data_IF_745495569594
#
_entry.id   IF_745495569594
#
_cell.length_a   1.000
_cell.length_b   1.000
_cell.length_c   1.000
_cell.angle_alpha   90.00
_cell.angle_beta   90.00
_cell.angle_gamma   90.00
#
_symmetry.space_group_name_H-M   'P 1'
#
loop_
_entity.id
_entity.type
_entity.pdbx_description
1 polymer ?
#
# COMPACT_ATOMS: atom_id res chain seq x y z
N UNK A 1 30.64 -10.61 30.36
CA UNK A 1 29.20 -10.28 29.88
C UNK A 1 29.14 -8.84 29.39
N UNK A 2 29.47 -8.64 27.92
CA UNK A 2 28.86 -7.43 27.85
C UNK A 2 28.83 -7.41 26.38
N UNK A 3 27.84 -7.30 25.96
CA UNK A 3 27.51 -7.04 24.03
C UNK A 3 25.84 -6.65 24.36
N UNK A 4 25.74 -5.13 24.34
CA UNK A 4 24.25 -4.56 24.01
C UNK A 4 24.89 -3.65 23.58
N UNK A 5 25.53 -3.71 22.04
CA UNK A 5 25.92 -2.34 21.42
C UNK A 5 24.39 -1.61 20.93
N UNK A 6 24.40 -0.51 21.84
CA UNK A 6 23.75 -0.01 20.73
C UNK A 6 23.46 0.71 19.88
N UNK A 7 22.84 -0.29 18.84
CA UNK A 7 22.67 0.64 17.35
C UNK A 7 21.89 1.21 17.22
N UNK A 8 22.33 2.67 17.37
CA UNK A 8 21.23 4.27 16.89
C UNK A 8 21.10 3.87 15.67
N UNK A 9 19.89 3.40 15.35
CA UNK A 9 19.21 3.23 13.98
C UNK A 9 18.50 2.02 12.83
N UNK A 10 17.96 1.18 14.36
CA UNK A 10 17.31 0.20 13.85
C UNK A 10 15.48 0.70 13.55
N UNK A 11 15.48 -0.22 12.05
CA UNK A 11 14.16 0.30 11.66
C UNK A 11 12.99 -0.68 12.48
N UNK A 12 12.40 0.45 13.32
CA UNK A 12 11.17 -0.43 14.34
C UNK A 12 10.57 -1.31 13.44
N UNK A 13 9.98 -1.08 12.11
CA UNK A 13 9.27 -2.39 11.38
C UNK A 13 9.80 -3.39 10.96
N UNK A 14 11.49 -3.35 10.77
CA UNK A 14 11.71 -4.50 10.39
C UNK A 14 12.30 -5.95 11.54
N UNK A 15 12.49 -4.62 12.79
CA UNK A 15 12.69 -5.38 14.11
C UNK A 15 11.78 -6.31 14.70
N UNK A 16 10.08 -5.45 14.44
CA UNK A 16 9.40 -6.25 15.24
C UNK A 16 8.99 -6.83 14.25
N UNK A 17 8.89 -7.37 12.09
CA UNK A 17 8.21 -8.17 11.68
C UNK A 17 9.75 -9.04 12.07
N UNK A 18 10.96 -8.99 12.31
CA UNK A 18 11.53 -10.42 12.54
C UNK A 18 11.32 -11.30 13.71
N UNK A 19 10.97 -10.25 15.34
CA UNK A 19 10.81 -10.42 16.27
C UNK A 19 9.75 -11.23 16.50
N UNK A 20 8.08 -10.96 15.76
CA UNK A 20 7.23 -11.24 15.76
C UNK A 20 7.33 -13.02 14.84
N UNK A 21 8.19 -12.85 14.00
CA UNK A 21 7.97 -13.93 13.06
C UNK A 21 8.78 -14.99 13.81
N UNK A 22 9.92 -14.80 14.43
CA UNK A 22 10.30 -15.44 14.76
C UNK A 22 9.92 -16.29 16.08
N UNK A 23 9.17 -15.78 16.96
CA UNK A 23 8.19 -15.73 18.28
C UNK A 23 7.79 -16.86 17.95
N UNK A 24 6.66 -16.84 16.71
CA UNK A 24 5.87 -17.05 16.61
C UNK A 24 6.29 -18.92 15.86
N UNK A 25 7.17 -18.78 15.20
CA UNK A 25 7.52 -19.81 15.09
C UNK A 25 8.35 -20.67 15.95
N UNK A 26 8.56 -20.34 16.71
CA UNK A 26 9.15 -20.66 18.18
C UNK A 26 8.31 -21.57 18.97
N UNK A 27 6.93 -20.88 19.02
CA UNK A 27 5.67 -21.53 19.44
C UNK A 27 5.10 -22.09 18.95
N UNK A 28 4.78 -21.99 17.33
CA UNK A 28 3.59 -23.14 16.73
C UNK A 28 5.29 -24.60 16.54
N UNK A 29 6.58 -23.93 16.22
CA UNK A 29 7.31 -25.29 16.22
C UNK A 29 7.80 -26.39 17.61
N UNK A 30 7.50 -25.84 18.26
CA UNK A 30 7.67 -25.62 19.84
C UNK A 30 6.30 -27.02 20.16
N UNK A 31 5.36 -26.44 19.61
CA UNK A 31 3.88 -27.29 19.78
C UNK A 31 4.02 -28.63 18.55
N UNK A 32 4.84 -28.93 17.60
CA UNK A 32 5.20 -29.44 16.57
C UNK A 32 6.21 -30.17 16.66
N UNK A 33 6.84 -30.40 18.02
CA UNK A 33 8.14 -31.03 18.36
C UNK A 33 9.37 -31.15 16.98
N UNK A 34 9.17 -30.26 16.83
CA UNK A 34 10.40 -29.60 15.89
C UNK A 34 11.21 -28.10 15.98
N UNK A 35 11.41 -28.27 18.08
CA UNK A 35 12.03 -27.11 17.99
C UNK A 35 13.45 -27.30 17.62
N UNK A 36 14.59 -28.51 17.70
CA UNK A 36 15.39 -28.13 17.40
C UNK A 36 15.79 -27.94 15.88
N UNK A 37 15.07 -27.99 15.22
CA UNK A 37 15.56 -28.06 13.44
C UNK A 37 15.28 -25.90 13.79
N UNK A 38 14.29 -25.82 14.61
CA UNK A 38 14.17 -23.47 14.66
C UNK A 38 15.67 -23.44 15.07
N UNK A 39 16.15 -24.20 16.00
CA UNK A 39 17.19 -23.96 16.88
C UNK A 39 18.56 -23.89 16.01
N UNK A 40 18.61 -25.01 15.39
CA UNK A 40 20.02 -25.35 14.58
C UNK A 40 19.33 -24.31 13.52
N UNK A 41 18.35 -23.83 12.65
CA UNK A 41 18.36 -23.05 11.44
C UNK A 41 18.73 -21.20 12.09
N UNK A 42 18.19 -21.06 13.70
CA UNK A 42 18.74 -19.58 13.81
C UNK A 42 20.25 -19.22 14.56
N UNK A 43 20.96 -20.62 14.59
CA UNK A 43 22.25 -20.51 15.25
C UNK A 43 23.20 -20.36 14.09
N UNK A 44 22.67 -20.60 12.76
CA UNK A 44 23.55 -20.46 11.44
C UNK A 44 23.33 -18.51 11.25
N UNK A 45 22.54 -18.04 11.72
CA UNK A 45 22.77 -16.72 11.75
C UNK A 45 21.42 -16.34 10.08
N UNK A 46 20.93 -15.22 10.05
CA UNK A 46 20.06 -14.94 9.27
C UNK A 46 20.74 -13.61 8.20
N UNK A 47 20.73 -13.74 7.02
CA UNK A 47 20.84 -12.61 6.32
C UNK A 47 19.71 -12.51 5.66
N UNK A 48 19.16 -11.00 5.92
CA UNK A 48 18.19 -10.53 5.22
C UNK A 48 17.95 -9.43 4.43
N UNK A 49 17.90 -9.53 3.22
CA UNK A 49 17.91 -8.49 1.78
C UNK A 49 16.51 -8.07 1.76
N UNK A 50 15.88 -6.56 2.16
CA UNK A 50 15.09 -6.01 1.69
C UNK A 50 15.14 -5.09 0.65
N UNK A 51 14.03 -5.56 -0.28
CA UNK A 51 14.47 -4.41 -1.69
C UNK A 51 12.50 -4.01 -1.98
N UNK A 52 13.06 -2.94 -2.14
CA UNK A 52 11.66 -2.14 -2.43
C UNK A 52 11.11 -2.16 -4.09
N UNK A 53 9.99 -2.52 -4.30
CA UNK A 53 9.60 -2.12 -5.93
C UNK A 53 9.81 -0.55 -6.55
N UNK A 54 10.19 -0.44 -7.45
CA UNK A 54 10.54 0.89 -7.91
C UNK A 54 8.89 1.75 -7.41
N UNK A 55 7.59 0.86 -7.53
CA UNK A 55 6.04 1.41 -7.70
C UNK A 55 6.08 2.29 -6.30
N UNK A 56 7.11 1.84 -5.02
CA UNK A 56 6.92 2.27 -3.88
C UNK A 56 7.78 3.66 -3.60
N UNK A 57 8.35 3.91 -4.46
CA UNK A 57 8.77 5.33 -4.52
C UNK A 57 9.14 5.94 -5.61
N UNK A 58 9.30 7.73 -5.43
CA UNK A 58 9.58 8.68 -6.45
C UNK A 58 11.04 8.33 -7.04
N UNK A 59 11.12 8.18 -8.09
CA UNK A 59 11.65 8.53 -9.07
C UNK A 59 12.07 9.80 -9.57
N UNK A 60 11.37 10.47 -9.34
CA UNK A 60 11.08 11.73 -10.18
C UNK A 60 12.07 12.71 -10.36
N UNK A 61 13.11 12.98 -9.66
CA UNK A 61 14.65 13.72 -9.56
C UNK A 61 15.85 13.28 -10.24
N UNK A 62 15.21 11.77 -10.41
CA UNK A 62 16.89 10.73 -11.13
C UNK A 62 16.20 10.95 -12.82
N UNK A 63 14.68 11.53 -12.87
CA UNK A 63 14.06 11.10 -14.40
C UNK A 63 14.56 12.59 -14.68
N UNK A 64 13.93 13.82 -13.95
CA UNK A 64 14.24 14.99 -14.53
C UNK A 64 15.33 15.67 -14.56
N UNK A 65 16.56 15.03 -13.46
CA UNK A 65 17.90 15.16 -13.56
C UNK A 65 18.43 14.51 -14.86
N UNK A 66 17.55 13.59 -15.55
CA UNK A 66 18.25 13.25 -16.97
C UNK A 66 17.96 13.80 -17.95
N UNK A 67 17.03 14.79 -17.54
CA UNK A 67 16.22 15.46 -18.91
C UNK A 67 14.91 14.36 -19.37
N UNK A 68 14.52 13.71 -19.05
CA UNK A 68 13.83 12.52 -19.14
C UNK A 68 12.31 13.01 -18.62
N UNK A 69 10.98 12.69 -19.74
CA UNK A 69 9.67 12.96 -19.49
C UNK A 69 9.16 12.16 -18.39
N UNK A 70 8.44 12.07 -17.69
CA UNK A 70 7.95 11.54 -16.28
C UNK A 70 6.65 11.00 -16.32
N UNK A 71 7.20 9.82 -17.53
CA UNK A 71 6.22 8.92 -17.97
C UNK A 71 6.49 7.34 -17.07
N UNK A 72 5.10 6.63 -17.40
CA UNK A 72 5.00 5.38 -16.61
C UNK A 72 6.35 4.70 -17.64
N UNK A 73 6.23 4.62 -19.10
CA UNK A 73 7.27 3.74 -19.32
C UNK A 73 8.76 4.25 -19.49
N UNK A 74 9.18 5.64 -18.95
CA UNK A 74 10.36 6.19 -18.18
C UNK A 74 10.75 5.18 -17.09
N UNK A 75 9.57 5.17 -16.62
CA UNK A 75 9.62 4.70 -14.64
C UNK A 75 10.41 3.15 -14.88
N UNK A 76 9.32 2.37 -16.30
CA UNK A 76 9.74 0.78 -16.45
C UNK A 76 11.00 0.70 -16.68
N UNK A 77 11.68 1.79 -17.77
CA UNK A 77 12.81 1.53 -17.90
C UNK A 77 13.85 1.19 -16.64
N UNK A 78 13.32 2.03 -15.65
CA UNK A 78 14.26 2.23 -14.61
C UNK A 78 15.00 0.48 -14.15
N UNK A 79 15.65 0.16 -13.71
CA UNK A 79 16.12 -1.01 -13.57
C UNK A 79 15.05 -1.46 -11.84
N UNK A 80 14.62 -3.02 -12.07
CA UNK A 80 13.87 -3.37 -10.90
C UNK A 80 14.84 -3.34 -9.35
N UNK A 81 14.19 -2.70 -8.43
CA UNK A 81 14.70 -2.42 -7.42
C UNK A 81 16.32 -1.38 -7.25
N UNK A 82 15.98 -0.37 -8.41
CA UNK A 82 16.85 0.66 -8.42
C UNK A 82 17.13 1.30 -6.71
N UNK A 83 18.29 2.36 -6.57
CA UNK A 83 18.37 3.16 -5.41
C UNK A 83 17.73 4.26 -5.71
N UNK A 84 16.90 4.57 -4.86
CA UNK A 84 16.42 6.55 -4.90
C UNK A 84 17.63 7.09 -4.32
N UNK A 85 17.76 8.67 -5.01
CA UNK A 85 18.81 9.42 -5.12
C UNK A 85 18.16 9.80 -3.27
N UNK A 86 18.96 10.15 -2.50
CA UNK A 86 18.72 10.67 -1.59
C UNK A 86 18.70 12.06 -1.60
N UNK A 87 17.91 13.15 -1.17
CA UNK A 87 17.74 14.71 -1.33
C UNK A 87 19.43 15.25 -0.75
N UNK A 88 20.12 14.82 -1.60
CA UNK A 88 21.89 15.75 -1.12
C UNK A 88 21.81 16.98 -1.85
N UNK A 89 20.83 18.22 -1.46
CA UNK A 89 20.86 19.47 -1.48
C UNK A 89 21.42 20.17 -0.78
N UNK A 90 23.40 20.34 -0.93
CA UNK A 90 23.90 21.57 -0.01
C UNK A 90 23.94 22.14 -1.46
N UNK A 91 22.68 23.31 -1.67
CA UNK A 91 22.50 24.23 -2.28
C UNK A 91 23.11 25.40 -1.19
N UNK A 92 24.33 26.45 -1.64
CA UNK A 92 25.09 27.28 -0.87
C UNK A 92 25.47 27.46 0.15
N UNK A 93 26.83 26.82 0.42
CA UNK A 93 27.82 27.55 0.72
C UNK A 93 27.91 27.69 2.18
N UNK A 94 26.99 27.60 2.93
CA UNK A 94 26.87 27.04 4.38
C UNK A 94 26.45 25.78 5.49
N UNK A 95 27.75 25.59 5.97
CA UNK A 95 27.89 24.42 6.95
C UNK A 95 26.49 24.55 8.33
N UNK A 96 25.65 23.72 7.89
CA UNK A 96 25.44 23.44 9.13
C UNK A 96 24.50 21.84 9.25
N UNK A 97 25.03 20.97 9.31
CA UNK A 97 24.73 19.44 9.30
C UNK A 97 23.48 18.96 9.80
N UNK A 98 22.65 19.44 9.58
CA UNK A 98 20.91 18.56 9.68
C UNK A 98 21.03 17.79 9.13
N UNK A 99 20.76 16.74 9.90
CA UNK A 99 20.50 15.25 9.19
C UNK A 99 19.02 15.41 8.56
N UNK A 100 18.77 15.79 7.22
CA UNK A 100 17.81 16.18 6.84
C UNK A 100 17.44 14.36 6.47
N UNK A 101 16.39 13.94 7.44
CA UNK A 101 16.07 12.68 7.00
C UNK A 101 15.54 12.53 5.22
N UNK A 102 16.07 11.26 4.38
CA UNK A 102 15.53 11.19 3.42
C UNK A 102 14.13 11.73 3.37
N UNK A 103 13.81 12.69 2.21
CA UNK A 103 12.18 12.69 2.00
C UNK A 103 12.89 11.43 0.75
N UNK A 104 12.55 10.30 1.48
CA UNK A 104 11.58 9.11 0.38
C UNK A 104 10.04 9.80 0.90
N UNK A 105 9.91 10.74 -0.64
CA UNK A 105 8.36 11.08 -0.63
C UNK A 105 7.64 9.24 -0.50
N UNK A 106 7.32 9.32 0.27
CA UNK A 106 6.50 8.12 0.59
C UNK A 106 5.17 8.47 -0.65
N UNK A 107 4.27 7.69 -1.04
CA UNK A 107 3.51 7.14 -2.02
C UNK A 107 2.37 7.45 -1.15
N UNK A 108 2.06 7.14 0.20
CA UNK A 108 0.99 7.08 0.88
C UNK A 108 0.43 5.54 0.73
N UNK A 109 0.95 4.99 -0.23
CA UNK A 109 0.77 3.70 -0.32
C UNK A 109 1.06 1.93 0.81
N UNK A 110 1.04 2.70 1.87
CA UNK A 110 1.17 1.11 2.98
C UNK A 110 2.75 0.93 3.02
N UNK A 111 4.05 1.55 1.90
CA UNK A 111 4.83 0.80 1.95
C UNK A 111 5.41 0.07 3.43
N UNK A 112 5.13 0.64 4.61
CA UNK A 112 5.62 -0.21 5.81
C UNK A 112 4.74 -1.37 6.00
N UNK A 113 4.06 -1.23 5.72
CA UNK A 113 2.78 -2.96 5.84
C UNK A 113 2.93 -3.62 5.28
N UNK A 114 3.40 -3.34 3.51
CA UNK A 114 4.34 -3.76 2.37
C UNK A 114 5.28 -4.89 2.66
N UNK A 115 6.22 -3.85 3.33
CA UNK A 115 7.46 -4.72 4.19
C UNK A 115 7.22 -5.29 5.38
N UNK A 116 6.40 -4.89 6.34
CA UNK A 116 6.47 -5.72 7.63
C UNK A 116 6.05 -7.09 7.30
N UNK A 117 4.87 -7.37 6.37
CA UNK A 117 4.08 -8.43 5.48
C UNK A 117 4.92 -9.16 4.96
N UNK A 118 6.15 -8.53 3.95
CA UNK A 118 6.87 -9.57 3.00
C UNK A 118 7.90 -9.87 3.96
N UNK A 119 8.23 -9.07 4.93
CA UNK A 119 9.68 -9.94 6.08
C UNK A 119 8.71 -11.14 6.87
N UNK A 120 7.87 -10.57 7.48
CA UNK A 120 6.89 -11.76 8.51
C UNK A 120 6.95 -13.17 7.55
N UNK A 121 6.51 -13.16 6.13
CA UNK A 121 5.70 -14.09 5.04
C UNK A 121 7.04 -14.45 4.77
N UNK A 122 8.41 -14.57 4.70
CA UNK A 122 9.60 -14.64 3.98
C UNK A 122 9.73 -15.30 4.96
N UNK A 123 9.54 -15.63 6.40
CA UNK A 123 10.71 -15.69 7.28
C UNK A 123 9.94 -17.14 7.98
N UNK A 124 8.52 -16.66 8.04
CA UNK A 124 7.57 -17.68 8.48
C UNK A 124 7.53 -18.85 7.40
N UNK A 125 7.80 -18.76 6.31
CA UNK A 125 7.89 -20.13 4.98
C UNK A 125 9.14 -20.62 5.02
N UNK A 126 10.58 -19.55 5.14
CA UNK A 126 11.76 -19.78 5.62
C UNK A 126 11.75 -21.25 6.48
N UNK A 127 11.11 -20.63 7.75
CA UNK A 127 10.79 -21.52 9.22
C UNK A 127 10.30 -22.72 8.81
N UNK A 128 9.55 -23.23 7.59
CA UNK A 128 8.59 -24.10 7.33
C UNK A 128 7.45 -24.21 8.17
N UNK A 129 6.66 -22.56 8.60
CA UNK A 129 5.95 -22.50 9.61
C UNK A 129 4.57 -22.24 8.80
N UNK A 130 4.64 -21.79 7.58
CA UNK A 130 3.89 -22.04 6.48
C UNK A 130 4.00 -22.05 4.97
N UNK A 131 3.34 -22.44 4.17
CA UNK A 131 3.59 -22.21 2.64
C UNK A 131 3.17 -21.40 2.04
N UNK A 132 3.87 -21.04 1.16
CA UNK A 132 3.33 -19.91 0.11
C UNK A 132 3.88 -20.13 -1.02
N UNK A 133 2.71 -19.82 -1.82
CA UNK A 133 3.32 -20.51 -3.45
C UNK A 133 4.15 -19.42 -3.84
N UNK A 134 5.00 -20.58 -4.94
CA UNK A 134 6.25 -19.22 -5.19
C UNK A 134 5.49 -19.16 -6.96
N UNK A 135 4.85 -19.75 -7.65
CA UNK A 135 4.42 -19.20 -8.81
C UNK A 135 2.85 -20.09 -9.58
N UNK A 136 2.57 -21.20 -9.03
CA UNK A 136 1.30 -21.74 -9.60
C UNK A 136 0.15 -22.10 -8.41
N UNK A 137 0.71 -22.22 -7.39
CA UNK A 137 -0.15 -22.87 -6.19
C UNK A 137 -1.04 -21.73 -5.76
N UNK A 138 -1.79 -22.19 -4.97
CA UNK A 138 -2.51 -21.30 -3.68
C UNK A 138 -2.45 -21.20 -2.55
N UNK A 139 -2.00 -20.42 -1.51
CA UNK A 139 -1.74 -20.42 -0.28
C UNK A 139 -2.63 -20.88 0.46
N UNK A 140 -2.85 -21.88 1.34
CA UNK A 140 -3.96 -22.01 2.55
C UNK A 140 -4.84 -20.55 2.90
N UNK A 141 -6.01 -21.10 3.27
CA UNK A 141 -6.43 -19.45 4.15
C UNK A 141 -5.66 -19.76 5.52
N UNK A 142 -5.16 -20.43 5.40
CA UNK A 142 -4.86 -20.55 7.15
C UNK A 142 -3.53 -20.27 7.67
N UNK A 143 -2.44 -20.31 5.87
CA UNK A 143 -1.17 -19.85 5.91
C UNK A 143 -1.45 -18.28 5.97
N UNK A 144 -2.40 -17.80 4.92
CA UNK A 144 -2.67 -16.45 4.82
C UNK A 144 -2.80 -15.90 6.24
N UNK A 145 -3.86 -16.44 6.83
CA UNK A 145 -4.23 -16.01 8.01
C UNK A 145 -3.27 -15.81 9.18
N UNK A 146 -1.95 -16.82 9.35
CA UNK A 146 -1.70 -16.17 10.09
C UNK A 146 -0.31 -15.45 9.91
N UNK A 147 -0.16 -15.02 8.53
CA UNK A 147 1.01 -14.24 8.21
C UNK A 147 0.02 -12.62 8.58
N UNK A 148 -1.08 -12.72 8.06
CA UNK A 148 -1.75 -11.34 8.60
C UNK A 148 -1.76 -11.35 10.29
N UNK A 149 -2.28 -12.06 11.15
CA UNK A 149 -2.11 -12.03 12.49
C UNK A 149 -0.85 -11.81 12.84
N UNK A 150 0.04 -12.72 12.30
CA UNK A 150 1.72 -11.52 12.84
C UNK A 150 2.00 -10.65 11.97
N UNK A 151 1.81 -10.40 10.81
CA UNK A 151 2.20 -8.98 10.56
C UNK A 151 1.62 -7.67 11.11
N UNK A 152 0.17 -7.65 11.49
CA UNK A 152 -0.56 -6.76 11.79
C UNK A 152 -0.03 -6.85 13.32
N UNK A 153 0.38 -7.46 14.34
CA UNK A 153 0.45 -7.26 15.78
C UNK A 153 2.14 -6.59 15.47
N UNK A 154 2.74 -7.24 14.71
CA UNK A 154 3.85 -6.48 14.64
C UNK A 154 3.83 -5.10 14.23
N UNK A 155 3.31 -4.56 13.11
CA UNK A 155 2.65 -3.37 12.36
C UNK A 155 2.35 -2.66 13.54
N UNK A 156 1.19 -3.24 13.78
CA UNK A 156 0.91 -1.73 15.49
C UNK A 156 1.88 -1.55 16.42
N UNK A 157 2.58 -2.55 16.94
CA UNK A 157 4.12 -2.68 18.06
C UNK A 157 4.61 -1.38 17.76
N UNK A 158 5.29 -1.46 16.36
CA UNK A 158 6.34 -0.65 15.12
C UNK A 158 5.53 0.64 15.04
N UNK A 159 4.73 0.73 14.81
CA UNK A 159 4.19 1.75 14.54
C UNK A 159 3.44 2.81 15.73
N UNK A 160 3.65 1.94 17.04
CA UNK A 160 3.23 2.42 18.14
C UNK A 160 1.83 3.10 18.79
N UNK A 161 0.91 2.38 17.50
CA UNK A 161 -0.63 2.74 17.71
C UNK A 161 -1.49 1.11 17.12
N UNK A 162 -2.67 1.28 17.42
CA UNK A 162 -3.61 0.13 16.56
C UNK A 162 -4.06 1.06 15.11
N UNK A 163 -3.48 1.15 14.57
CA UNK A 163 -4.53 1.42 13.15
C UNK A 163 -5.10 1.07 12.40
N UNK A 164 -6.10 0.85 11.19
CA UNK A 164 -6.76 0.30 10.62
C UNK A 164 -6.68 -1.01 10.51
N UNK A 165 -5.49 -1.05 10.26
CA UNK A 165 -5.31 -2.69 9.89
C UNK A 165 -5.52 -2.96 8.27
N UNK A 166 -6.19 -2.00 7.35
CA UNK A 166 -6.26 -2.24 5.61
C UNK A 166 -5.05 -2.62 5.38
N UNK A 167 -3.86 -1.81 5.66
CA UNK A 167 -2.68 -2.22 4.97
C UNK A 167 -2.27 -3.28 4.65
N UNK A 168 -2.17 -3.76 5.92
CA UNK A 168 -1.48 -4.77 6.20
C UNK A 168 -2.54 -5.86 5.71
N UNK A 169 -3.53 -5.80 5.74
CA UNK A 169 -4.60 -7.33 5.71
C UNK A 169 -4.43 -6.93 3.73
N UNK A 170 -4.71 -5.83 3.13
CA UNK A 170 -4.46 -5.95 1.59
C UNK A 170 -3.09 -6.19 1.72
N UNK A 171 -1.87 -6.27 1.85
CA UNK A 171 -0.50 -6.62 1.47
C UNK A 171 -0.48 -8.16 1.17
N UNK A 172 -1.16 -8.97 2.28
CA UNK A 172 -1.67 -10.44 2.62
C UNK A 172 -2.60 -10.43 1.65
N UNK A 173 -3.98 -10.55 1.86
CA UNK A 173 -4.94 -11.08 0.61
C UNK A 173 -5.36 -10.06 -0.70
N UNK A 174 -4.53 -9.09 -1.00
CA UNK A 174 -4.92 -8.28 -1.91
C UNK A 174 -6.06 -7.39 -2.19
N UNK A 175 -6.70 -7.08 -3.16
CA UNK A 175 -7.39 -6.20 -3.46
C UNK A 175 -9.05 -6.86 -2.64
N UNK A 176 -9.85 -5.84 -1.79
CA UNK A 176 -10.72 -6.42 -0.87
C UNK A 176 -11.71 -5.14 -0.58
N UNK A 177 -12.40 -5.19 0.33
CA UNK A 177 -13.52 -4.59 1.06
C UNK A 177 -13.30 -5.25 2.57
N UNK A 178 -12.76 -4.21 3.46
CA UNK A 178 -12.47 -5.08 4.46
C UNK A 178 -12.80 -4.00 5.69
N UNK A 179 -13.36 -4.56 7.18
CA UNK A 179 -14.20 -4.45 8.41
C UNK A 179 -12.79 -4.89 9.29
N UNK A 180 -12.59 -3.89 10.07
CA UNK A 180 -11.19 -3.70 10.86
C UNK A 180 -11.50 -4.52 12.14
N UNK A 181 -10.56 -5.55 12.44
CA UNK A 181 -10.53 -6.09 13.98
C UNK A 181 -10.70 -5.30 15.45
N UNK A 182 -11.25 -6.09 16.36
CA UNK A 182 -11.57 -5.13 17.69
C UNK A 182 -10.05 -5.47 17.98
N UNK A 183 -9.72 -4.21 18.45
CA UNK A 183 -8.84 -3.77 19.23
C UNK A 183 -7.79 -4.58 20.19
N UNK A 184 -9.01 -5.33 21.07
CA UNK A 184 -8.78 -6.21 22.13
C UNK A 184 -8.05 -7.27 22.02
N UNK A 185 -8.11 -7.95 20.66
CA UNK A 185 -7.34 -9.07 20.12
C UNK A 185 -6.17 -9.08 20.57
N UNK A 186 -5.09 -7.41 20.59
CA UNK A 186 -4.13 -7.26 21.02
C UNK A 186 -3.63 -8.06 22.59
N UNK A 187 -2.53 -8.27 22.49
CA UNK A 187 -2.30 -8.82 23.96
C UNK A 187 -1.45 -7.66 24.80
N UNK A 188 -1.54 -7.42 26.18
CA UNK A 188 -1.24 -6.63 27.04
C UNK A 188 -0.04 -7.19 27.67
N UNK A 189 0.31 -8.66 27.69
CA UNK A 189 1.31 -8.52 27.96
C UNK A 189 2.74 -8.14 27.51
N UNK A 190 4.08 -8.58 28.43
CA UNK A 190 4.88 -7.65 27.93
C UNK A 190 6.12 -8.38 27.77
N UNK A 191 6.16 -10.05 27.95
CA UNK A 191 7.28 -11.06 27.10
C UNK A 191 6.39 -11.49 25.42
N UNK A 192 7.29 -11.04 24.58
CA UNK A 192 7.10 -11.21 23.33
C UNK A 192 5.99 -12.90 23.15
N UNK A 193 6.90 -14.37 23.46
CA UNK A 193 6.62 -15.62 23.35
C UNK A 193 5.26 -15.58 24.21
N UNK A 194 4.62 -14.69 24.92
CA UNK A 194 3.54 -15.06 25.84
C UNK A 194 2.64 -14.11 24.88
N UNK A 195 3.36 -13.18 24.64
CA UNK A 195 2.12 -12.22 23.55
C UNK A 195 1.56 -12.70 22.08
N UNK A 196 2.82 -13.28 21.12
CA UNK A 196 2.19 -13.81 20.40
C UNK A 196 1.59 -15.20 20.70
N UNK A 197 1.70 -16.53 21.67
CA UNK A 197 1.11 -17.36 21.95
C UNK A 197 -0.39 -17.26 22.69
N UNK A 198 -0.61 -15.90 22.90
CA UNK A 198 -2.14 -15.36 23.31
C UNK A 198 -2.89 -14.79 21.99
N UNK A 199 -2.20 -13.79 21.18
CA UNK A 199 -2.36 -13.63 19.67
C UNK A 199 -2.98 -14.71 18.97
N UNK A 200 -2.30 -15.57 18.51
CA UNK A 200 -2.30 -17.20 18.09
C UNK A 200 -3.55 -17.56 18.57
N UNK A 201 -3.99 -17.56 20.04
CA UNK A 201 -5.20 -17.97 20.21
C UNK A 201 -6.26 -17.35 20.39
N UNK A 202 -6.66 -15.87 20.26
CA UNK A 202 -6.97 -14.75 19.84
C UNK A 202 -8.03 -15.11 18.56
N UNK A 203 -9.12 -14.87 18.81
CA UNK A 203 -10.34 -15.18 17.53
C UNK A 203 -10.55 -13.66 16.67
N UNK A 204 -9.55 -13.59 15.84
CA UNK A 204 -9.56 -12.22 15.44
C UNK A 204 -10.73 -12.24 14.30
N UNK A 205 -11.76 -10.93 14.70
CA UNK A 205 -13.32 -10.89 14.13
C UNK A 205 -12.85 -10.05 13.30
N UNK A 206 -11.86 -9.34 12.39
CA UNK A 206 -11.81 -8.70 10.79
C UNK A 206 -12.59 -9.51 9.83
N UNK A 207 -13.02 -9.07 8.87
CA UNK A 207 -13.65 -9.75 8.12
C UNK A 207 -13.11 -9.03 6.93
N UNK A 208 -12.62 -9.83 5.65
CA UNK A 208 -12.16 -9.26 4.13
C UNK A 208 -13.03 -10.45 3.13
N UNK A 209 -13.76 -9.33 2.15
CA UNK A 209 -14.38 -9.33 1.11
C UNK A 209 -13.26 -9.20 -0.45
N UNK A 210 -13.23 -10.20 -0.97
CA UNK A 210 -12.60 -10.15 -2.41
C UNK A 210 -13.33 -9.53 -3.11
N UNK A 211 -12.69 -7.88 -3.33
CA UNK A 211 -13.03 -7.15 -4.36
C UNK A 211 -12.61 -6.72 -5.65
N UNK A 212 -12.88 -6.43 -6.45
CA UNK A 212 -12.92 -6.03 -7.51
C UNK A 212 -13.68 -5.01 -8.47
N UNK A 213 -12.67 -3.77 -9.09
CA UNK A 213 -13.99 -3.00 -9.80
C UNK A 213 -14.44 -4.00 -11.07
N UNK A 214 -15.85 -3.58 -11.48
CA UNK A 214 -16.42 -3.82 -12.50
C UNK A 214 -15.55 -4.11 -13.21
N UNK A 215 -15.73 -4.00 -14.78
CA UNK A 215 -15.47 -4.47 -15.47
C UNK A 215 -15.52 -2.76 -16.50
N UNK A 216 -14.75 -2.66 -17.29
CA UNK A 216 -14.73 -1.03 -17.98
C UNK A 216 -14.22 0.23 -16.57
N UNK A 217 -14.22 -0.01 -15.73
CA UNK A 217 -13.46 0.78 -14.31
C UNK A 217 -11.94 0.39 -14.35
N UNK A 218 -11.96 1.79 -14.17
CA UNK A 218 -10.18 2.21 -14.13
C UNK A 218 -9.86 2.87 -12.99
N UNK A 219 -8.98 2.33 -11.75
CA UNK A 219 -8.47 3.19 -10.85
C UNK A 219 -7.39 3.88 -11.02
N UNK A 220 -7.06 5.20 -11.05
CA UNK A 220 -6.27 6.25 -11.20
C UNK A 220 -5.66 6.64 -10.29
N UNK A 221 -4.27 6.85 -10.39
CA UNK A 221 -3.68 7.03 -8.94
C UNK A 221 -2.52 8.22 -8.70
N UNK A 222 -2.62 9.36 -8.35
CA UNK A 222 -1.68 10.09 -8.64
C UNK A 222 -1.30 11.25 -7.59
N UNK A 223 -0.12 11.58 -7.53
CA UNK A 223 0.65 12.31 -5.67
C UNK A 223 0.48 13.77 -6.65
N UNK A 224 0.18 14.83 -5.52
CA UNK A 224 0.32 16.32 -5.28
C UNK A 224 1.39 16.84 -5.51
N UNK A 225 1.71 17.70 -6.27
CA UNK A 225 2.73 18.88 -5.88
C UNK A 225 2.30 19.80 -5.19
N UNK A 226 2.16 20.74 -4.21
CA UNK A 226 1.95 21.69 -4.00
C UNK A 226 2.10 22.68 -4.79
N UNK A 227 0.32 23.77 -4.80
CA UNK A 227 -0.29 24.75 -4.95
C UNK A 227 -0.53 25.34 -6.59
N UNK A 228 -1.74 24.76 -7.40
CA UNK A 228 -2.08 25.33 -8.70
C UNK A 228 -3.30 25.96 -8.01
N UNK A 229 -3.59 27.42 -9.13
CA UNK A 229 -5.07 27.74 -9.41
C UNK A 229 -5.44 27.93 -10.26
N UNK A 230 -6.80 27.00 -10.88
CA UNK A 230 -7.64 26.90 -11.96
C UNK A 230 -8.70 27.71 -12.64
N UNK A 231 -8.79 28.00 -13.56
CA UNK A 231 -10.21 28.61 -14.40
C UNK A 231 -10.90 27.31 -14.96
N UNK A 232 -12.58 27.47 -14.34
CA UNK A 232 -13.34 26.75 -14.21
C UNK A 232 -13.81 26.81 -15.96
N UNK A 233 -14.20 25.25 -16.96
CA UNK A 233 -15.41 25.36 -17.64
C UNK A 233 -15.88 23.69 -18.25
N UNK A 234 -16.98 23.81 -18.38
CA UNK A 234 -17.85 23.14 -18.32
C UNK A 234 -18.34 21.87 -19.55
N UNK A 235 -18.48 20.95 -19.37
CA UNK A 235 -18.87 19.63 -20.23
C UNK A 235 -19.62 18.60 -19.40
N UNK A 236 -20.79 18.27 -19.58
CA UNK A 236 -21.51 16.87 -19.25
C UNK A 236 -21.76 16.06 -20.48
N UNK A 237 -21.25 14.38 -19.93
CA UNK A 237 -21.85 13.79 -21.05
C UNK A 237 -22.79 12.69 -21.87
N UNK A 238 -22.05 12.95 -22.99
CA UNK A 238 -23.12 11.76 -24.00
C UNK A 238 -22.14 10.69 -24.67
N UNK A 239 -22.59 9.80 -23.99
CA UNK A 239 -22.42 8.08 -24.47
C UNK A 239 -22.09 6.88 -23.70
N UNK A 240 -23.43 6.47 -23.36
CA UNK A 240 -23.26 4.86 -22.83
C UNK A 240 -24.90 4.51 -23.69
N UNK A 241 -24.61 4.64 -24.79
CA UNK A 241 -25.47 3.37 -25.52
C UNK A 241 -24.49 2.74 -26.59
N UNK A 242 -24.42 1.13 -26.24
CA UNK A 242 -24.84 0.25 -27.19
C UNK A 242 -24.86 -1.03 -26.28
N UNK A 243 -25.80 -2.03 -26.71
CA UNK A 243 -25.68 -3.50 -26.65
C UNK A 243 -26.17 -3.45 -24.97
N UNK A 244 -27.03 -3.55 -23.74
CA UNK A 244 -27.42 -4.64 -23.00
C UNK A 244 -28.81 -4.40 -22.15
N UNK A 245 -29.90 -5.66 -22.05
CA UNK A 245 -30.99 -5.09 -21.67
C UNK A 245 -31.46 -3.79 -20.82
N UNK A 246 -32.51 -3.09 -21.33
CA UNK A 246 -33.07 -1.90 -21.06
C UNK A 246 -33.21 -1.79 -19.54
N UNK A 247 -33.25 -3.43 -18.87
CA UNK A 247 -33.82 -2.87 -17.09
C UNK A 247 -32.66 -2.81 -16.22
N UNK A 248 -31.27 -3.40 -17.04
CA UNK A 248 -30.14 -3.34 -16.66
C UNK A 248 -29.39 -2.24 -16.47
N UNK A 249 -29.69 -1.69 -17.47
CA UNK A 249 -28.91 -0.29 -17.82
C UNK A 249 -29.64 0.59 -16.86
N UNK A 250 -30.49 0.86 -16.88
CA UNK A 250 -31.52 1.59 -15.59
C UNK A 250 -30.58 1.73 -14.33
N UNK A 251 -30.41 -0.28 -14.07
CA UNK A 251 -30.25 -0.56 -12.22
C UNK A 251 -28.47 0.39 -12.70
N UNK A 252 -27.47 -0.18 -13.43
CA UNK A 252 -26.26 0.35 -13.65
C UNK A 252 -26.49 1.40 -13.49
N UNK A 253 -27.16 1.96 -14.10
CA UNK A 253 -26.82 3.92 -14.22
C UNK A 253 -26.86 4.71 -12.80
N UNK A 254 -28.49 3.86 -12.26
CA UNK A 254 -28.98 4.29 -11.09
C UNK A 254 -27.72 3.63 -9.40
N UNK A 255 -26.86 2.40 -10.24
CA UNK A 255 -26.06 2.20 -8.96
C UNK A 255 -25.02 3.42 -9.46
N UNK A 256 -24.10 3.84 -10.43
CA UNK A 256 -23.04 4.24 -10.80
C UNK A 256 -23.03 5.70 -10.52
N UNK A 257 -24.70 6.62 -10.63
CA UNK A 257 -24.85 7.55 -9.91
C UNK A 257 -25.42 7.55 -8.53
N UNK A 258 -25.76 6.98 -7.56
CA UNK A 258 -26.20 6.54 -6.23
C UNK A 258 -24.28 6.75 -5.68
N UNK A 259 -23.15 6.04 -6.36
CA UNK A 259 -21.99 5.83 -5.83
C UNK A 259 -21.08 6.92 -6.24
N UNK A 260 -21.50 7.85 -7.16
CA UNK A 260 -20.86 9.39 -7.63
C UNK A 260 -21.49 10.61 -6.48
N UNK A 261 -22.61 10.15 -5.99
CA UNK A 261 -23.52 10.92 -4.66
C UNK A 261 -22.42 10.59 -4.02
N UNK A 262 -22.75 9.63 -3.04
CA UNK A 262 -22.11 9.03 -2.18
C UNK A 262 -20.63 9.61 -1.69
N UNK A 263 -19.99 9.57 -3.01
CA UNK A 263 -18.69 9.40 -3.15
C UNK A 263 -18.44 11.71 -2.66
N UNK A 264 -19.42 12.47 -3.32
CA UNK A 264 -19.30 13.71 -2.84
C UNK A 264 -19.98 13.93 -1.60
N UNK A 265 -20.86 13.16 -0.82
CA UNK A 265 -20.95 13.32 0.24
C UNK A 265 -19.56 12.72 1.32
N UNK A 266 -19.23 11.72 0.93
CA UNK A 266 -17.88 11.41 1.68
C UNK A 266 -16.84 12.47 1.51
N UNK A 267 -16.54 13.20 0.47
CA UNK A 267 -15.40 13.81 0.38
C UNK A 267 -16.18 15.13 1.37
N UNK A 268 -17.17 15.95 1.35
CA UNK A 268 -17.99 17.00 2.11
C UNK A 268 -17.59 16.58 3.74
N UNK A 269 -17.78 15.25 4.20
CA UNK A 269 -17.65 14.70 5.56
C UNK A 269 -16.55 14.69 6.15
N UNK A 270 -15.37 14.24 5.08
CA UNK A 270 -13.81 14.22 5.24
C UNK A 270 -13.60 15.90 5.46
N UNK A 271 -13.96 16.63 4.53
CA UNK A 271 -13.24 18.37 4.70
C UNK A 271 -13.87 18.43 6.21
N UNK A 272 -15.12 18.18 6.41
CA UNK A 272 -15.81 18.96 7.47
C UNK A 272 -14.76 18.24 9.19
N UNK A 273 -14.86 17.22 8.74
CA UNK A 273 -13.92 16.13 9.97
C UNK A 273 -12.56 17.04 9.96
N UNK A 274 -11.57 17.66 8.75
CA UNK A 274 -10.66 17.90 8.65
C UNK A 274 -11.01 19.54 9.58
N UNK A 275 -11.60 20.11 9.00
CA UNK A 275 -11.71 21.18 9.27
C UNK A 275 -11.92 21.40 11.24
N UNK A 276 -12.98 20.36 11.64
CA UNK A 276 -13.52 20.44 13.13
C UNK A 276 -12.16 19.77 13.75
N UNK A 277 -11.01 18.98 13.22
CA UNK A 277 -9.81 18.63 13.79
C UNK A 277 -8.57 19.43 13.62
N UNK A 278 -8.93 20.94 13.08
CA UNK A 278 -7.83 21.29 12.71
C UNK A 278 -6.54 20.77 11.73
N UNK A 279 -6.72 19.50 10.50
CA UNK A 279 -6.28 18.96 10.00
C UNK A 279 -6.66 18.95 8.81
N UNK A 280 -5.96 19.79 7.68
CA UNK A 280 -6.05 19.82 6.71
C UNK A 280 -6.57 18.25 5.71
N UNK A 281 -7.18 17.25 6.06
CA UNK A 281 -7.60 16.14 5.09
C UNK A 281 -7.78 15.94 3.76
N UNK A 282 -8.76 16.94 3.32
CA UNK A 282 -8.83 17.41 1.63
C UNK A 282 -8.27 18.87 1.89
N UNK A 283 -7.13 19.64 1.83
CA UNK A 283 -7.42 20.76 1.14
C UNK A 283 -7.20 21.14 0.52
N UNK A 284 -7.37 22.54 0.58
CA UNK A 284 -8.02 23.17 -0.62
C UNK A 284 -7.24 23.23 -1.96
N UNK A 285 -6.26 22.88 -2.28
CA UNK A 285 -5.65 22.58 -3.56
C UNK A 285 -6.45 20.92 -4.01
N UNK A 286 -5.94 20.51 -3.84
CA UNK A 286 -6.87 18.87 -3.52
C UNK A 286 -8.27 19.01 -3.63
N UNK A 287 -9.22 19.79 -3.22
CA UNK A 287 -10.57 19.77 -3.67
C UNK A 287 -10.63 20.34 -4.85
N UNK A 288 -10.10 21.31 -5.13
CA UNK A 288 -10.03 22.19 -6.24
C UNK A 288 -10.06 21.20 -7.78
N UNK A 289 -8.95 20.58 -7.25
CA UNK A 289 -8.45 19.28 -7.99
C UNK A 289 -9.20 18.57 -8.46
N UNK A 290 -9.73 18.09 -7.41
CA UNK A 290 -10.83 16.79 -7.81
C UNK A 290 -12.16 17.29 -7.84
N UNK A 291 -12.36 18.53 -7.48
CA UNK A 291 -14.05 19.14 -8.23
C UNK A 291 -13.78 19.08 -9.85
N UNK A 292 -12.92 19.61 -10.05
CA UNK A 292 -12.69 19.48 -11.70
C UNK A 292 -12.28 18.04 -12.24
N UNK A 293 -11.71 17.30 -11.94
CA UNK A 293 -11.49 15.93 -11.99
C UNK A 293 -12.93 15.37 -11.91
N UNK A 294 -13.83 15.87 -11.16
CA UNK A 294 -15.47 15.00 -11.10
C UNK A 294 -15.62 15.64 -12.10
N UNK A 295 -15.48 16.78 -12.53
CA UNK A 295 -16.15 17.69 -14.18
C UNK A 295 -15.90 17.15 -14.85
N UNK A 296 -14.93 15.99 -15.08
CA UNK A 296 -14.02 16.07 -16.63
C UNK A 296 -15.48 14.44 -17.07
N UNK A 297 -15.46 14.46 -18.40
CA UNK A 297 -15.84 13.29 -19.17
C UNK A 297 -15.49 11.90 -18.70
N UNK A 298 -16.36 10.91 -18.47
CA UNK A 298 -16.18 9.37 -17.99
C UNK A 298 -15.12 9.43 -16.62
N UNK A 299 -15.18 10.35 -15.93
CA UNK A 299 -14.61 10.40 -14.31
C UNK A 299 -16.26 9.77 -13.82
N UNK A 300 -16.13 8.70 -12.73
CA UNK A 300 -17.03 8.30 -12.25
C UNK A 300 -16.97 9.08 -10.41
N UNK A 301 -15.70 8.47 -9.98
CA UNK A 301 -15.30 9.31 -8.58
C UNK A 301 -13.94 10.14 -8.62
N UNK A 302 -13.61 11.01 -7.79
CA UNK A 302 -12.12 11.29 -7.95
C UNK A 302 -12.15 11.51 -6.32
N UNK A 303 -11.17 11.72 -5.46
CA UNK A 303 -11.09 11.89 -3.96
C UNK A 303 -9.60 11.74 -2.87
N UNK A 304 -9.36 12.14 -2.20
CA UNK A 304 -8.04 12.11 -1.15
C UNK A 304 -8.57 10.03 -0.63
N UNK A 305 -7.34 9.46 -0.67
CA UNK A 305 -7.13 7.74 -0.33
C UNK A 305 -6.84 7.92 1.04
N UNK A 306 -7.03 7.34 1.89
CA UNK A 306 -6.11 6.72 3.25
C UNK A 306 -6.33 8.45 4.27
N UNK A 307 -5.50 8.70 4.93
CA UNK A 307 -5.57 9.68 5.39
C UNK A 307 -5.45 11.42 5.41
N UNK A 308 -5.36 11.39 3.93
CA UNK A 308 -5.12 12.98 3.41
C UNK A 308 -4.26 13.43 3.88
N UNK A 309 -4.11 14.31 3.55
CA UNK A 309 -3.53 15.22 3.69
C UNK A 309 -1.56 15.66 2.89
N UNK A 310 -2.42 16.11 1.55
CA UNK A 310 -1.09 15.93 0.28
C UNK A 310 -0.76 15.30 -0.29
N UNK A 311 -1.06 13.46 0.64
CA UNK A 311 -0.04 12.41 -0.37
C UNK A 311 -0.50 11.98 -1.44
N UNK A 312 -1.80 11.79 -1.85
CA UNK A 312 -2.24 11.29 -2.89
C UNK A 312 -3.58 11.66 -3.06
N UNK A 313 -4.22 11.86 -4.68
CA UNK A 313 -5.54 11.74 -4.83
C UNK A 313 -6.02 10.22 -5.84
N UNK A 314 -6.76 10.08 -6.18
CA UNK A 314 -7.68 8.82 -7.14
C UNK A 314 -8.77 9.42 -7.86
N UNK A 315 -8.63 8.62 -8.82
CA UNK A 315 -10.14 8.64 -9.78
C UNK A 315 -10.29 7.46 -9.97
N UNK A 316 -11.59 7.07 -9.69
CA UNK A 316 -12.25 6.14 -11.18
C UNK A 316 -13.01 6.74 -12.02
N UNK A 317 -12.70 6.21 -13.05
CA UNK A 317 -13.31 6.16 -14.18
C UNK A 317 -14.04 5.18 -15.29
N UNK A 318 -14.64 5.56 -16.33
CA UNK A 318 -15.35 4.92 -17.45
C UNK A 318 -14.70 4.89 -18.43
N UNK A 319 -14.53 3.85 -19.14
CA UNK A 319 -14.04 3.88 -20.59
C UNK A 319 -12.61 4.55 -20.81
N UNK A 320 -12.00 4.89 -21.98
CA UNK A 320 -10.95 5.69 -22.25
C UNK A 320 -10.76 6.89 -21.72
N UNK A 321 -11.44 7.33 -20.98
CA UNK A 321 -11.04 8.77 -20.29
C UNK A 321 -9.65 9.03 -19.28
N UNK A 322 -8.76 8.09 -19.38
CA UNK A 322 -7.41 7.51 -18.67
C UNK A 322 -6.70 8.57 -19.11
N UNK A 323 -6.15 8.80 -20.54
CA UNK A 323 -5.57 9.88 -21.24
C UNK A 323 -5.95 11.50 -20.83
N UNK A 324 -7.01 11.40 -20.81
CA UNK A 324 -7.57 12.81 -20.62
C UNK A 324 -7.69 13.56 -19.06
N UNK A 325 -7.81 12.25 -17.73
CA UNK A 325 -7.77 12.80 -16.98
C UNK A 325 -6.07 12.98 -16.19
N UNK A 326 -4.81 12.04 -16.99
CA UNK A 326 -3.88 12.22 -17.03
C UNK A 326 -3.15 13.01 -17.37
N UNK A 327 -3.70 13.70 -18.45
CA UNK A 327 -3.12 14.97 -19.18
C UNK A 327 -3.47 15.98 -18.33
N UNK A 328 -4.87 16.52 -17.86
CA UNK A 328 -5.42 17.43 -17.12
C UNK A 328 -4.90 17.38 -15.99
N UNK A 329 -4.48 16.53 -15.13
CA UNK A 329 -3.56 16.22 -13.60
C UNK A 329 -1.85 16.88 -14.30
N UNK A 330 -1.24 16.08 -15.02
CA UNK A 330 -0.13 16.58 -15.18
C UNK A 330 0.13 18.34 -16.18
N UNK A 331 -1.12 19.00 -16.37
CA UNK A 331 -0.96 20.78 -16.95
C UNK A 331 -1.35 21.14 -15.03
N UNK A 332 -1.41 20.77 -14.22
CA UNK A 332 -2.31 20.85 -12.69
C UNK A 332 -0.60 20.59 -12.11
N UNK A 333 0.55 20.70 -12.74
CA UNK A 333 1.76 19.83 -11.53
C UNK A 333 1.81 18.96 -11.02
N UNK A 334 0.74 18.21 -11.25
CA UNK A 334 1.03 16.53 -10.36
C UNK A 334 1.58 16.22 -11.36
N UNK A 335 2.92 15.34 -10.43
CA UNK A 335 3.47 14.16 -11.09
C UNK A 335 2.86 13.55 -11.82
N UNK A 336 2.69 13.37 -12.74
CA UNK A 336 2.36 12.19 -13.84
C UNK A 336 1.23 11.17 -13.34
N UNK A 337 0.43 10.74 -13.22
CA UNK A 337 -0.39 9.40 -12.99
C UNK A 337 0.43 8.25 -12.74
N UNK A 338 0.62 8.08 -11.22
CA UNK A 338 1.44 7.22 -10.46
C UNK A 338 1.40 5.85 -11.09
N UNK A 339 0.19 5.38 -11.27
CA UNK A 339 -0.31 3.95 -11.11
C UNK A 339 -1.50 4.28 -12.43
N UNK A 340 -2.14 3.28 -13.24
CA UNK A 340 -3.07 2.95 -13.89
C UNK A 340 -3.54 1.51 -13.75
N UNK A 341 -4.39 1.63 -12.66
CA UNK A 341 -4.98 0.17 -12.91
C UNK A 341 -6.24 -0.17 -13.39
N UNK A 342 -6.06 -1.17 -14.54
CA UNK A 342 -7.54 -1.20 -15.55
C UNK A 342 -7.38 -2.68 -15.31
N UNK A 343 -8.79 -2.80 -14.63
CA UNK A 343 -9.48 -4.29 -15.15
C UNK A 343 -10.02 -4.78 -15.99
N UNK A 344 -9.07 -5.84 -16.55
CA UNK A 344 -9.89 -5.85 -18.06
C UNK A 344 -10.58 -7.27 -17.37
N UNK A 345 -11.69 -7.28 -18.43
CA UNK A 345 -12.51 -8.76 -18.33
C UNK A 345 -11.65 -10.07 -18.11
N UNK A 346 -11.97 -11.15 -17.16
CA UNK A 346 -11.50 -11.81 -16.50
C UNK A 346 -10.68 -12.51 -17.84
N UNK A 347 -9.00 -12.57 -17.80
CA UNK A 347 -8.62 -12.82 -18.70
C UNK A 347 -7.04 -13.48 -17.87
N UNK A 348 -6.32 -14.66 -18.17
CA UNK A 348 -5.90 -15.38 -17.43
C UNK A 348 -4.15 -14.06 -16.77
N UNK A 349 -4.21 -12.97 -17.14
CA UNK A 349 -3.44 -12.20 -16.70
C UNK A 349 -3.43 -11.52 -15.94
N UNK A 350 -4.75 -11.26 -15.08
CA UNK A 350 -5.22 -10.92 -13.80
C UNK A 350 -4.19 -11.90 -12.57
N UNK A 351 -3.89 -12.50 -12.57
CA UNK A 351 -3.00 -13.72 -11.77
C UNK A 351 -1.49 -13.29 -12.03
N UNK A 352 -1.40 -12.30 -12.86
CA UNK A 352 0.49 -11.85 -12.70
C UNK A 352 0.70 -10.64 -11.94
N UNK A 353 -0.31 -9.77 -11.73
CA UNK A 353 -0.68 -8.44 -10.57
C UNK A 353 -1.24 -9.22 -9.27
N UNK A 354 -1.46 -10.08 -8.50
CA UNK A 354 -1.48 -10.23 -7.31
C UNK A 354 -0.26 -9.74 -6.39
N UNK A 355 0.03 -8.68 -5.74
CA UNK A 355 0.81 -9.01 -4.49
C UNK A 355 1.58 -10.65 -4.08
N UNK A 356 1.94 -11.33 -4.60
CA UNK A 356 2.59 -12.50 -4.62
C UNK A 356 3.95 -11.81 -4.45
N UNK A 357 4.28 -11.27 -2.93
CA UNK A 357 5.50 -10.93 -1.99
C UNK A 357 6.80 -10.99 -2.84
N UNK A 358 7.13 -9.82 -3.05
CA UNK A 358 8.72 -9.56 -2.94
C UNK A 358 9.58 -10.56 -2.93
N UNK A 359 10.24 -10.36 -4.09
CA UNK A 359 11.43 -11.44 -4.58
C UNK A 359 12.26 -11.55 -4.08
N UNK A 360 12.05 -12.40 -2.99
CA UNK A 360 13.32 -12.84 -1.84
C UNK A 360 14.48 -13.79 -2.67
N UNK A 361 15.44 -13.41 -3.07
CA UNK A 361 16.61 -14.45 -3.14
C UNK A 361 16.91 -14.32 -1.58
N UNK A 362 17.04 -15.35 -1.12
CA UNK A 362 17.71 -15.59 0.45
C UNK A 362 19.34 -16.42 -0.53
N UNK A 363 20.52 -15.18 -0.58
CA UNK A 363 21.81 -15.51 -0.88
C UNK A 363 22.42 -16.89 0.25
N UNK A 364 22.21 -17.90 -0.37
CA UNK A 364 23.03 -19.59 0.75
C UNK A 364 24.63 -18.15 0.96
N UNK A 365 25.49 -18.63 2.06
CA UNK A 365 26.76 -17.54 2.40
C UNK A 365 27.50 -18.85 1.04
N UNK A 366 28.49 -18.09 0.49
CA UNK A 366 29.46 -19.16 -0.17
C UNK A 366 29.81 -19.96 0.81
N UNK A 367 30.12 -21.23 0.37
CA UNK A 367 30.55 -22.51 1.20
C UNK A 367 32.28 -22.16 1.69
#
# INVERSE_FOLDING_TARGET
MRYLTHVDSANPFVEQAVQYAVAASKVILIEREKKDILDKLLLQGLNITILGCNDFYSYRNQIEARGLPLTPDVLASIPPFSSITFNSEVRNGNMAGEKCKPEVAKTGLGSSAAMTTSVVAALLHYLGVVTLPSTDEKATAVDLDLVHVISQSAHCIAQGKVGSGFDVSAAVYGSQRYIRFSPEVLSSSQHLPDVVADILKQKWNHENFQFSLPPLLTLLLGSPVLEVHLPHQWWLCQKVQKSEPQKSLETWQKSLLGARNAFVEIRSHMRQMGNAAGVPIEPESQTQLLDTTMEMEGVLLAGVPGAGGFDAVFAIILGEASNAVAKAWSSLGLGKTLVAFRWKVATQEQEKYRPLFLLFRLVEPPA
#
